data_IF_557780428773
#
_entry.id   IF_557780428773
#
_cell.length_a   1.000
_cell.length_b   1.000
_cell.length_c   1.000
_cell.angle_alpha   90.00
_cell.angle_beta   90.00
_cell.angle_gamma   90.00
#
_symmetry.space_group_name_H-M   'P 1'
#
loop_
_entity.id
_entity.type
_entity.pdbx_description
1 polymer ?
#
# COMPACT_ATOMS: atom_id res chain seq x y z
N UNK A 1 18.67 7.36 31.63
CA UNK A 1 17.61 6.76 32.32
C UNK A 1 16.29 6.30 30.65
N UNK A 2 16.96 4.93 30.39
CA UNK A 2 16.26 4.36 28.82
C UNK A 2 14.49 3.91 29.30
N UNK A 3 13.70 4.60 28.58
CA UNK A 3 12.16 4.11 28.93
C UNK A 3 12.09 3.06 27.90
N UNK A 4 11.62 1.77 27.94
CA UNK A 4 11.39 1.30 27.06
C UNK A 4 10.55 1.12 26.51
N UNK A 5 10.96 0.58 25.04
CA UNK A 5 10.17 0.19 23.47
C UNK A 5 9.06 -0.33 24.34
N UNK A 6 7.71 0.21 23.89
CA UNK A 6 6.48 -0.36 24.03
C UNK A 6 6.81 -1.14 23.25
N UNK A 7 6.92 -2.33 23.08
CA UNK A 7 6.46 -3.96 22.07
C UNK A 7 4.98 -4.16 21.59
N UNK A 8 4.79 -3.05 20.53
CA UNK A 8 3.38 -3.42 20.03
C UNK A 8 2.83 -4.49 19.20
N UNK A 9 2.31 -5.34 20.45
CA UNK A 9 1.69 -7.08 19.65
C UNK A 9 0.06 -6.63 19.16
N UNK A 10 0.79 -6.94 18.15
CA UNK A 10 -0.13 -6.73 17.25
C UNK A 10 -0.70 -8.27 16.94
N UNK A 11 -1.93 -8.72 17.88
CA UNK A 11 -2.54 -10.14 17.31
C UNK A 11 -2.92 -10.36 16.47
N UNK A 12 -3.08 -11.10 15.85
CA UNK A 12 -3.44 -11.94 14.26
C UNK A 12 -5.47 -12.14 14.07
N UNK A 13 -5.90 -11.33 14.10
CA UNK A 13 -7.16 -11.51 13.85
C UNK A 13 -7.44 -11.58 12.44
N UNK A 14 -7.42 -13.13 11.93
CA UNK A 14 -7.19 -13.67 10.65
C UNK A 14 -9.23 -13.93 9.77
N UNK A 15 -9.54 -12.86 9.07
CA UNK A 15 -11.00 -12.88 8.43
C UNK A 15 -10.18 -12.81 7.10
N UNK A 16 -9.76 -13.54 6.63
CA UNK A 16 -9.35 -13.71 4.94
C UNK A 16 -10.63 -13.90 4.11
N UNK A 17 -11.08 -13.31 3.70
CA UNK A 17 -12.55 -12.74 2.79
C UNK A 17 -10.94 -12.76 1.37
N UNK A 18 -11.39 -14.29 0.44
CA UNK A 18 -10.59 -14.43 -0.36
C UNK A 18 -11.87 -13.88 -1.42
N UNK A 19 -12.13 -12.55 -2.23
CA UNK A 19 -12.92 -12.75 -3.55
C UNK A 19 -11.99 -13.09 -4.39
N UNK A 20 -12.40 -13.83 -5.03
CA UNK A 20 -11.50 -14.54 -6.67
C UNK A 20 -12.30 -13.47 -7.38
N UNK A 21 -11.63 -12.49 -7.90
CA UNK A 21 -11.92 -11.62 -8.99
C UNK A 21 -9.94 -11.53 -9.79
N UNK A 22 -9.93 -12.51 -10.11
CA UNK A 22 -8.59 -12.29 -10.62
C UNK A 22 -8.49 -12.78 -12.43
N UNK A 23 -8.39 -12.02 -13.49
CA UNK A 23 -8.47 -11.88 -15.26
C UNK A 23 -7.33 -12.50 -15.75
N UNK A 24 -6.49 -12.66 -14.87
CA UNK A 24 -4.73 -13.19 -15.44
C UNK A 24 -5.10 -14.00 -17.18
N UNK A 25 -4.84 -13.31 -18.27
CA UNK A 25 -4.85 -13.82 -19.45
C UNK A 25 -3.95 -14.21 -20.06
N UNK A 26 -3.68 -15.72 -20.22
CA UNK A 26 -2.85 -16.05 -20.99
C UNK A 26 -3.42 -16.04 -22.73
N UNK A 27 -2.65 -15.47 -23.55
CA UNK A 27 -2.49 -15.29 -25.04
C UNK A 27 -2.61 -16.48 -25.77
N UNK A 28 -3.65 -17.61 -25.22
CA UNK A 28 -3.25 -18.81 -26.08
C UNK A 28 -3.80 -19.75 -26.13
N UNK A 29 -5.57 -18.88 -25.86
CA UNK A 29 -7.01 -19.65 -25.64
C UNK A 29 -8.01 -18.97 -26.52
N UNK A 30 -7.49 -19.24 -28.02
CA UNK A 30 -8.89 -19.39 -29.29
C UNK A 30 -10.24 -20.42 -28.81
N UNK A 31 -10.47 -19.89 -27.48
CA UNK A 31 -11.48 -20.80 -26.77
C UNK A 31 -12.88 -19.63 -26.04
N UNK A 32 -13.66 -20.31 -26.14
CA UNK A 32 -15.32 -19.75 -26.06
C UNK A 32 -14.62 -19.14 -24.51
N UNK A 33 -14.96 -18.01 -23.91
CA UNK A 33 -15.08 -17.80 -22.48
C UNK A 33 -16.53 -18.71 -21.77
N UNK A 34 -16.24 -20.05 -21.77
CA UNK A 34 -17.25 -20.40 -20.90
C UNK A 34 -17.10 -21.01 -19.36
N UNK A 35 -17.94 -21.50 -18.89
CA UNK A 35 -17.70 -21.95 -17.60
C UNK A 35 -16.26 -22.22 -16.78
N UNK A 36 -15.71 -23.36 -17.95
CA UNK A 36 -14.34 -24.19 -17.63
C UNK A 36 -13.43 -23.44 -17.57
N UNK A 37 -13.10 -22.25 -18.49
CA UNK A 37 -12.65 -21.52 -18.49
C UNK A 37 -12.25 -20.70 -17.12
N UNK A 38 -13.57 -20.13 -16.70
CA UNK A 38 -13.34 -19.53 -15.47
C UNK A 38 -13.07 -20.47 -14.22
N UNK A 39 -13.64 -21.90 -14.01
CA UNK A 39 -12.73 -22.62 -13.11
C UNK A 39 -11.89 -22.93 -13.19
N UNK A 40 -10.82 -23.04 -14.44
CA UNK A 40 -9.12 -23.42 -14.25
C UNK A 40 -8.46 -21.80 -13.90
N UNK A 41 -9.36 -20.77 -13.91
CA UNK A 41 -8.49 -19.54 -13.86
C UNK A 41 -9.19 -19.44 -12.24
N UNK A 42 -10.08 -19.56 -11.38
CA UNK A 42 -10.22 -19.92 -9.65
C UNK A 42 -8.92 -20.96 -9.42
N UNK A 43 -9.51 -22.15 -9.82
CA UNK A 43 -8.65 -23.01 -9.27
C UNK A 43 -7.34 -22.44 -9.26
N UNK A 44 -6.45 -22.18 -10.70
CA UNK A 44 -5.57 -21.10 -10.49
C UNK A 44 -4.89 -20.43 -9.26
N UNK A 45 -5.94 -19.67 -9.21
CA UNK A 45 -5.61 -18.23 -7.99
C UNK A 45 -5.24 -19.13 -6.47
N UNK A 46 -6.98 -19.94 -6.35
CA UNK A 46 -6.78 -20.91 -5.12
C UNK A 46 -5.11 -21.76 -4.86
N UNK A 47 -4.50 -22.18 -5.81
CA UNK A 47 -3.41 -22.94 -5.99
C UNK A 47 -2.24 -21.87 -5.29
N UNK A 48 -2.41 -21.14 -5.54
CA UNK A 48 -1.46 -19.67 -5.64
C UNK A 48 -1.69 -18.92 -4.55
N UNK A 49 -2.65 -19.23 -3.62
CA UNK A 49 -3.32 -18.40 -2.46
C UNK A 49 -2.18 -19.20 -1.38
N UNK A 50 -2.75 -20.65 -1.87
CA UNK A 50 -2.46 -21.88 -0.99
C UNK A 50 -1.06 -21.98 -0.62
N UNK A 51 -0.29 -21.37 -1.59
CA UNK A 51 1.36 -21.81 -1.98
C UNK A 51 2.22 -20.62 -1.01
N UNK A 52 1.29 -19.70 -0.72
CA UNK A 52 1.66 -18.26 0.14
C UNK A 52 2.02 -18.81 1.36
N UNK A 53 3.19 -18.24 2.04
CA UNK A 53 3.80 -18.55 3.48
C UNK A 53 4.62 -17.69 3.92
N UNK A 54 3.77 -16.79 4.83
CA UNK A 54 3.89 -15.63 5.40
C UNK A 54 5.85 -15.98 6.11
N UNK A 55 6.23 -14.86 5.34
CA UNK A 55 7.44 -14.98 5.81
C UNK A 55 8.18 -14.41 7.30
N UNK A 56 8.81 -14.82 8.25
CA UNK A 56 8.71 -14.64 9.68
C UNK A 56 10.41 -13.41 9.21
N UNK A 57 11.13 -13.34 8.24
CA UNK A 57 12.20 -13.04 8.71
C UNK A 57 11.85 -11.41 8.26
N UNK A 58 13.35 -10.77 9.11
CA UNK A 58 13.32 -9.23 9.17
C UNK A 58 13.68 -8.69 7.71
N UNK A 59 12.69 -8.01 7.37
CA UNK A 59 13.30 -7.36 5.99
C UNK A 59 14.71 -6.64 5.73
N UNK A 60 15.43 -6.84 5.46
CA UNK A 60 16.77 -6.20 5.45
C UNK A 60 16.60 -4.57 4.38
N UNK A 61 15.40 -4.74 3.54
CA UNK A 61 15.16 -3.71 2.26
C UNK A 61 13.82 -3.30 2.15
N UNK A 62 13.31 -1.91 2.58
CA UNK A 62 12.12 -1.94 2.09
C UNK A 62 11.89 -0.56 0.92
N UNK A 63 11.49 -1.01 0.28
CA UNK A 63 10.96 -0.31 -1.21
C UNK A 63 9.48 -0.24 -1.31
N UNK A 64 9.13 1.79 -0.86
CA UNK A 64 8.07 2.23 -0.87
C UNK A 64 7.74 2.72 -2.14
N UNK A 65 6.88 2.56 -3.35
CA UNK A 65 6.35 2.94 -4.69
C UNK A 65 4.98 4.16 -4.00
N UNK A 66 5.09 5.42 -4.05
CA UNK A 66 3.93 6.04 -3.63
C UNK A 66 3.63 6.67 -4.88
N UNK A 67 1.92 6.30 -5.07
CA UNK A 67 1.49 7.03 -6.47
C UNK A 67 0.77 8.19 -6.04
N UNK A 68 0.86 9.46 -6.33
CA UNK A 68 -0.03 10.10 -5.79
C UNK A 68 -0.79 10.98 -6.03
N UNK A 69 -2.26 11.14 -5.89
CA UNK A 69 -3.35 10.88 -6.68
C UNK A 69 -3.89 9.33 -7.08
N UNK A 70 -3.43 8.42 -7.13
CA UNK A 70 -3.70 7.07 -7.20
C UNK A 70 -4.81 6.74 -6.62
N UNK A 71 -5.46 6.73 -6.93
CA UNK A 71 -7.05 5.67 -6.93
C UNK A 71 -7.40 4.69 -7.60
N UNK A 72 -7.89 3.72 -6.59
CA UNK A 72 -8.72 2.39 -7.19
C UNK A 72 -8.76 2.59 -8.68
N UNK A 73 -9.78 3.91 -8.98
CA UNK A 73 -10.58 4.10 -10.44
C UNK A 73 -9.33 4.11 -11.38
N UNK A 74 -8.22 4.90 -10.67
CA UNK A 74 -6.65 5.37 -11.62
C UNK A 74 -6.28 4.12 -11.59
N UNK A 75 -6.04 3.18 -10.97
CA UNK A 75 -5.46 1.84 -10.98
C UNK A 75 -6.18 1.26 -12.37
N UNK A 76 -7.32 1.36 -11.90
CA UNK A 76 -8.15 0.44 -13.13
C UNK A 76 -8.46 0.94 -14.51
N UNK A 77 -8.75 2.00 -14.23
CA UNK A 77 -8.10 2.94 -15.91
C UNK A 77 -6.92 2.30 -16.62
N UNK A 78 -5.66 2.88 -15.65
CA UNK A 78 -4.65 2.55 -16.17
C UNK A 78 -4.23 1.18 -16.75
N UNK A 79 -4.93 0.35 -16.09
CA UNK A 79 -5.27 -1.33 -15.89
C UNK A 79 -5.43 -1.52 -17.93
N UNK A 80 -6.82 -1.16 -17.74
CA UNK A 80 -7.36 -1.16 -19.24
C UNK A 80 -6.43 -0.57 -20.27
N UNK A 81 -5.99 0.78 -20.21
CA UNK A 81 -5.44 1.66 -20.79
C UNK A 81 -3.99 0.74 -21.57
N UNK A 82 -3.32 0.59 -20.20
CA UNK A 82 -2.20 -0.58 -20.86
C UNK A 82 -2.82 -2.19 -21.63
N UNK A 83 -3.24 -2.89 -21.18
CA UNK A 83 -3.76 -3.67 -22.21
C UNK A 83 -4.07 -3.40 -23.45
N UNK A 84 -4.85 -2.11 -23.48
CA UNK A 84 -5.55 -1.66 -24.77
C UNK A 84 -4.23 -1.45 -25.68
N UNK A 85 -2.84 -0.77 -24.90
CA UNK A 85 -1.83 -0.41 -25.63
C UNK A 85 -1.25 -1.88 -26.19
N UNK A 86 -1.60 -2.61 -25.45
CA UNK A 86 -0.95 -4.29 -25.88
C UNK A 86 -2.06 -5.09 -26.97
N UNK A 87 -2.80 -4.50 -27.63
CA UNK A 87 -4.00 -5.28 -28.41
C UNK A 87 -4.43 -5.94 -28.09
N UNK A 88 -4.78 -6.26 -26.53
CA UNK A 88 -5.80 -7.34 -25.85
C UNK A 88 -6.90 -5.81 -25.65
N UNK A 89 -8.39 -6.77 -24.88
CA UNK A 89 -9.41 -5.70 -24.62
C UNK A 89 -9.40 -4.67 -23.41
N UNK A 90 -8.31 -5.33 -21.90
CA UNK A 90 -8.35 -4.31 -21.35
C UNK A 90 -8.14 -4.77 -20.01
N UNK A 91 -9.46 -5.34 -19.87
CA UNK A 91 -10.00 -5.76 -18.68
C UNK A 91 -9.07 -7.06 -17.84
N UNK A 92 -8.60 -8.20 -18.80
CA UNK A 92 -8.00 -8.97 -18.23
C UNK A 92 -6.43 -8.82 -18.23
N UNK A 93 -5.55 -7.34 -18.02
CA UNK A 93 -4.36 -6.86 -18.23
C UNK A 93 -4.45 -6.84 -16.89
N UNK A 94 -2.87 -6.96 -16.50
CA UNK A 94 -2.59 -6.82 -15.22
C UNK A 94 -1.45 -6.53 -14.72
N UNK A 95 -1.46 -5.32 -13.95
CA UNK A 95 -0.63 -4.07 -14.10
C UNK A 95 0.40 -5.07 -12.42
N UNK A 96 1.86 -4.07 -12.67
CA UNK A 96 3.09 -5.31 -11.83
C UNK A 96 2.51 -5.41 -10.16
N UNK A 97 2.14 -4.57 -9.86
CA UNK A 97 1.39 -4.61 -8.45
C UNK A 97 0.30 -5.24 -7.89
N UNK A 98 -0.24 -5.55 -9.41
CA UNK A 98 -1.84 -6.52 -9.04
C UNK A 98 -1.56 -7.73 -8.84
N UNK A 99 0.19 -8.09 -9.11
CA UNK A 99 0.40 -9.19 -8.41
C UNK A 99 1.20 -9.73 -7.33
N UNK A 100 1.07 -8.78 -6.40
CA UNK A 100 1.24 -8.54 -4.64
C UNK A 100 0.36 -9.17 -4.59
N UNK A 101 1.21 -10.18 -3.57
CA UNK A 101 0.46 -11.28 -2.45
C UNK A 101 -0.89 -10.77 -1.64
N UNK A 102 -0.34 -9.37 -1.05
CA UNK A 102 -1.67 -8.98 0.10
C UNK A 102 -1.62 -7.34 -0.52
N UNK A 103 -3.31 -7.01 -0.40
CA UNK A 103 -3.91 -5.99 -0.51
C UNK A 103 -4.44 -5.60 0.62
N UNK A 104 -4.50 -3.90 0.80
CA UNK A 104 -4.95 -3.34 1.98
C UNK A 104 -5.79 -1.66 1.41
N UNK A 105 -6.93 -1.89 2.25
CA UNK A 105 -7.41 -0.46 2.58
C UNK A 105 -6.62 0.68 3.20
N UNK A 106 -6.73 1.72 2.89
CA UNK A 106 -6.20 2.83 3.60
C UNK A 106 -7.18 3.85 4.10
N UNK A 107 -7.59 4.28 5.11
CA UNK A 107 -7.88 5.76 5.29
C UNK A 107 -6.83 6.88 5.56
N UNK A 108 -7.57 8.15 4.57
CA UNK A 108 -6.47 9.00 3.76
C UNK A 108 -6.82 10.51 5.01
N UNK A 109 -7.88 10.41 5.56
CA UNK A 109 -8.14 11.73 5.75
C UNK A 109 -7.07 12.07 6.94
N UNK A 110 -7.10 13.79 6.86
CA UNK A 110 -5.97 14.24 7.71
C UNK A 110 -6.87 14.46 9.03
N UNK A 111 -6.61 14.80 10.24
CA UNK A 111 -7.06 14.73 11.64
C UNK A 111 -8.33 16.47 11.61
N UNK A 112 -7.67 17.66 11.06
CA UNK A 112 -8.88 18.66 10.41
C UNK A 112 -9.42 18.24 8.96
N UNK A 113 -9.61 17.42 8.22
CA UNK A 113 -9.89 17.06 6.64
C UNK A 113 -10.37 15.71 6.54
N UNK A 114 -11.21 15.46 5.83
CA UNK A 114 -12.33 14.28 5.39
C UNK A 114 -11.23 13.88 3.87
N UNK A 115 -10.97 14.73 3.09
CA UNK A 115 -10.34 14.70 2.24
C UNK A 115 -8.80 14.86 2.27
N UNK A 116 -8.05 14.00 2.14
CA UNK A 116 -6.61 14.11 2.62
C UNK A 116 -5.75 14.83 1.19
N UNK A 117 -4.43 15.69 2.26
CA UNK A 117 -3.58 16.36 1.00
C UNK A 117 -2.35 15.36 1.31
N UNK A 118 -1.80 15.96 0.11
CA UNK A 118 -0.19 15.01 -0.17
C UNK A 118 0.68 14.77 1.20
N UNK A 119 1.03 15.68 1.66
CA UNK A 119 1.82 16.35 2.84
C UNK A 119 1.59 15.77 4.12
N UNK A 120 -0.23 15.78 4.78
CA UNK A 120 -0.27 15.29 5.89
C UNK A 120 -0.38 13.41 5.80
N UNK A 121 -0.88 13.32 4.26
CA UNK A 121 -0.60 11.64 3.78
C UNK A 121 0.96 10.91 4.10
N UNK A 122 1.87 11.61 3.85
CA UNK A 122 3.10 11.50 3.39
C UNK A 122 3.37 10.99 4.98
N UNK A 123 3.40 12.11 5.98
CA UNK A 123 3.90 12.14 7.10
C UNK A 123 2.97 10.71 7.84
N UNK A 124 1.36 10.96 7.45
CA UNK A 124 1.05 9.25 8.49
C UNK A 124 1.74 8.49 7.38
N UNK A 125 1.86 7.83 6.19
CA UNK A 125 3.08 7.25 5.50
C UNK A 125 3.86 6.75 6.06
N UNK A 126 4.91 7.72 6.24
CA UNK A 126 6.12 7.71 6.57
C UNK A 126 6.75 7.70 7.81
N UNK A 127 5.71 8.74 8.84
CA UNK A 127 5.82 8.78 10.12
C UNK A 127 5.00 8.11 10.94
N UNK A 128 4.13 7.43 10.56
CA UNK A 128 3.18 6.45 11.88
C UNK A 128 2.02 7.25 12.07
N UNK A 129 2.12 8.89 11.97
CA UNK A 129 1.00 9.87 12.98
C UNK A 129 0.50 10.57 11.34
N UNK A 130 -0.78 10.91 12.19
CA UNK A 130 -1.80 11.65 10.91
C UNK A 130 -1.57 12.89 11.29
N UNK A 131 -1.10 13.90 10.91
CA UNK A 131 -1.22 15.32 10.61
C UNK A 131 -2.31 16.13 10.24
N UNK A 132 -2.04 17.00 10.38
CA UNK A 132 -3.11 18.48 9.73
C UNK A 132 -2.78 18.98 8.64
N UNK A 133 -4.01 19.06 7.59
CA UNK A 133 -4.11 19.56 6.47
C UNK A 133 -3.41 20.73 6.11
N UNK A 134 -2.36 20.39 5.37
CA UNK A 134 -1.32 21.11 4.49
C UNK A 134 0.11 20.87 5.51
N UNK A 135 -0.14 20.18 6.30
CA UNK A 135 1.81 20.04 7.15
C UNK A 135 2.07 19.09 6.73
N UNK A 136 3.51 18.75 7.08
CA UNK A 136 4.41 17.93 6.49
C UNK A 136 5.19 17.69 7.58
N UNK A 137 5.99 16.53 8.46
CA UNK A 137 6.59 15.99 8.96
C UNK A 137 5.92 16.37 10.84
N UNK A 138 5.02 16.53 10.89
CA UNK A 138 4.46 17.40 12.46
C UNK A 138 3.44 16.70 12.56
N UNK A 139 3.29 16.58 13.93
CA UNK A 139 1.65 15.81 14.29
C UNK A 139 0.75 16.99 14.15
N UNK A 140 -0.89 16.50 15.04
CA UNK A 140 -1.79 17.31 14.79
C UNK A 140 -1.95 18.65 15.53
N UNK A 141 -0.45 19.49 16.46
CA UNK A 141 -0.42 19.97 17.23
C UNK A 141 0.59 21.21 16.01
N UNK A 142 0.92 20.78 14.81
CA UNK A 142 1.28 21.79 13.59
C UNK A 142 0.42 22.31 13.00
N UNK A 143 0.35 23.57 13.08
CA UNK A 143 -0.74 24.15 12.24
C UNK A 143 -0.18 24.69 11.26
N UNK A 144 -0.70 24.96 10.12
CA UNK A 144 -0.61 25.18 8.48
C UNK A 144 -0.50 26.59 8.51
N UNK A 145 0.30 28.01 8.36
CA UNK A 145 1.35 28.69 8.07
C UNK A 145 1.32 29.17 9.20
N UNK A 146 2.06 28.88 10.37
CA UNK A 146 2.44 28.85 11.56
C UNK A 146 3.48 28.33 12.26
N UNK A 147 4.20 29.07 11.92
CA UNK A 147 6.05 28.46 11.89
C UNK A 147 6.15 28.19 13.38
N UNK A 148 6.11 29.03 14.46
CA UNK A 148 6.14 28.70 15.63
C UNK A 148 5.19 26.89 16.20
N UNK A 149 4.41 26.66 15.47
CA UNK A 149 3.72 25.39 16.11
C UNK A 149 4.47 24.06 15.76
N UNK A 150 5.51 24.36 14.69
CA UNK A 150 6.43 23.30 14.10
C UNK A 150 7.57 23.09 15.24
N UNK A 151 7.71 23.68 16.42
CA UNK A 151 9.07 23.62 16.94
C UNK A 151 8.23 22.11 18.15
N UNK A 152 7.25 22.19 18.41
CA UNK A 152 6.72 21.04 19.62
C UNK A 152 5.89 20.06 18.66
N UNK A 153 6.07 19.91 17.30
CA UNK A 153 5.23 18.89 16.54
C UNK A 153 5.71 17.87 15.62
N UNK A 154 7.12 18.03 15.85
CA UNK A 154 8.17 17.40 14.08
C UNK A 154 7.96 15.71 15.67
N UNK A 155 7.30 15.20 14.23
CA UNK A 155 7.47 13.36 13.86
C UNK A 155 9.14 12.96 13.11
N UNK A 156 9.08 11.78 14.21
CA UNK A 156 10.55 11.23 13.36
C UNK A 156 9.95 10.17 12.70
N UNK A 157 10.62 9.91 11.41
CA UNK A 157 10.21 9.52 9.80
C UNK A 157 11.22 8.47 9.43
N UNK A 158 10.40 7.51 9.01
CA UNK A 158 11.12 6.32 8.19
C UNK A 158 12.39 6.30 7.75
N UNK A 159 12.71 7.53 7.24
CA UNK A 159 14.35 7.75 6.63
C UNK A 159 14.81 8.12 7.89
N UNK A 160 14.73 8.98 8.95
CA UNK A 160 15.47 8.76 9.39
C UNK A 160 15.55 7.80 10.99
N UNK A 161 14.90 6.83 10.92
CA UNK A 161 14.80 5.61 11.77
C UNK A 161 15.98 4.91 11.07
N UNK A 162 15.74 4.77 9.54
CA UNK A 162 17.34 3.82 8.41
C UNK A 162 18.36 4.49 8.44
N UNK A 163 18.56 6.05 8.79
CA UNK A 163 19.81 6.33 8.81
C UNK A 163 20.04 6.12 10.12
N UNK A 164 19.30 6.23 11.23
CA UNK A 164 20.37 6.14 12.42
C UNK A 164 20.82 5.04 13.29
N UNK A 165 19.51 3.66 12.13
CA UNK A 165 20.30 2.69 12.43
C UNK A 165 21.32 2.15 11.79
N UNK A 166 21.61 2.65 10.64
CA UNK A 166 22.82 3.01 9.54
C UNK A 166 23.87 3.71 10.59
N UNK A 167 24.07 4.02 10.98
CA UNK A 167 24.96 5.26 11.79
C UNK A 167 25.40 4.26 13.05
N UNK A 168 24.65 3.65 13.18
CA UNK A 168 24.89 2.57 15.09
C UNK A 168 25.40 1.67 14.50
N UNK A 169 25.53 0.84 12.49
CA UNK A 169 26.28 -0.21 12.41
C UNK A 169 27.65 -0.35 11.84
N UNK A 170 27.98 0.94 12.07
CA UNK A 170 29.50 1.27 11.00
C UNK A 170 29.97 1.93 12.22
#
# INVERSE_FOLDING_TARGET
MTTPAKEFKVHPFRVSIHIIVDTTYSNTFSGKRDRHHWYQQAKAQLMRNLRDVDSTAIAKNIILFIGDGMGLTTVTTARILRGQQKGNSGEEYELAFDKFQHVALAKTYNTDSQVGDSGACATALLCGVKGRFETVGLDDKGVYNRCESSFESKVFCLADWAQTDGEQNN
#
